data_IF_008267806279
#
_entry.id   IF_008267806279
#
_cell.length_a   1.000
_cell.length_b   1.000
_cell.length_c   1.000
_cell.angle_alpha   90.00
_cell.angle_beta   90.00
_cell.angle_gamma   90.00
#
_symmetry.space_group_name_H-M   'P 1'
#
loop_
_entity.id
_entity.type
_entity.pdbx_description
1 polymer ?
#
# COMPACT_ATOMS: atom_id res chain seq x y z
N UNK A 1 -75.33 18.69 -45.67
CA UNK A 1 -75.49 18.51 -44.10
C UNK A 1 -73.75 17.95 -43.88
N UNK A 2 -73.07 18.94 -43.78
CA UNK A 2 -71.67 18.65 -43.73
C UNK A 2 -71.35 18.01 -42.04
N UNK A 3 -71.41 17.03 -41.63
CA UNK A 3 -70.50 16.54 -40.32
C UNK A 3 -69.59 17.14 -40.48
N UNK A 4 -68.66 17.39 -39.37
CA UNK A 4 -67.28 17.99 -39.43
C UNK A 4 -66.84 17.04 -38.20
N UNK A 5 -65.99 15.88 -38.80
CA UNK A 5 -65.69 15.32 -37.38
C UNK A 5 -64.61 16.00 -36.90
N UNK A 6 -64.16 16.34 -35.69
CA UNK A 6 -63.52 16.92 -34.80
C UNK A 6 -62.62 15.97 -34.45
N UNK A 7 -61.66 15.66 -34.86
CA UNK A 7 -60.94 14.73 -34.22
C UNK A 7 -59.95 15.01 -32.80
N UNK A 8 -60.25 14.69 -32.15
CA UNK A 8 -59.66 15.51 -30.43
C UNK A 8 -57.97 14.42 -30.51
N UNK A 9 -57.14 14.82 -31.51
CA UNK A 9 -55.66 13.82 -31.28
C UNK A 9 -55.40 13.98 -29.67
N UNK A 10 -55.60 12.80 -29.04
CA UNK A 10 -55.43 12.90 -27.92
C UNK A 10 -53.38 12.80 -27.57
N UNK A 11 -52.64 14.03 -27.48
CA UNK A 11 -51.42 14.26 -27.19
C UNK A 11 -51.32 13.16 -26.15
N UNK A 12 -50.59 11.89 -26.33
CA UNK A 12 -50.36 10.82 -25.74
C UNK A 12 -48.64 11.98 -24.62
N UNK A 13 -49.18 12.45 -23.60
CA UNK A 13 -48.15 12.53 -23.10
C UNK A 13 -46.95 11.57 -22.41
N UNK A 14 -45.63 11.69 -22.67
CA UNK A 14 -44.73 10.43 -22.64
C UNK A 14 -44.67 10.99 -21.61
N UNK A 15 -44.32 9.93 -20.74
CA UNK A 15 -44.15 9.36 -19.48
C UNK A 15 -42.83 9.36 -19.63
N UNK A 16 -42.30 10.26 -19.25
CA UNK A 16 -40.63 9.93 -19.26
C UNK A 16 -40.52 9.37 -17.79
N UNK A 17 -40.40 8.52 -18.02
CA UNK A 17 -40.21 7.56 -16.48
C UNK A 17 -38.56 6.82 -16.53
N UNK A 18 -37.78 8.05 -15.74
CA UNK A 18 -36.56 7.87 -15.67
C UNK A 18 -36.38 6.70 -14.89
N UNK A 19 -36.09 5.55 -15.69
CA UNK A 19 -35.41 4.69 -15.04
C UNK A 19 -34.10 4.65 -13.99
N UNK A 20 -34.63 4.22 -12.74
CA UNK A 20 -33.78 4.38 -11.73
C UNK A 20 -33.11 3.68 -12.13
N UNK A 21 -32.74 2.45 -12.49
CA UNK A 21 -32.24 1.11 -12.23
C UNK A 21 -30.74 1.37 -12.86
N UNK A 22 -30.42 1.66 -13.75
CA UNK A 22 -29.07 2.07 -14.30
C UNK A 22 -28.10 2.72 -13.32
N UNK A 23 -28.92 3.98 -12.63
CA UNK A 23 -28.36 4.92 -12.10
C UNK A 23 -27.83 4.13 -10.36
N UNK A 24 -28.53 3.27 -9.94
CA UNK A 24 -28.93 2.27 -8.72
C UNK A 24 -27.38 1.17 -9.11
N UNK A 25 -27.58 1.07 -10.34
CA UNK A 25 -26.15 -0.25 -10.77
C UNK A 25 -24.89 0.66 -10.30
N UNK A 26 -24.56 1.48 -11.30
CA UNK A 26 -23.73 3.09 -11.53
C UNK A 26 -23.14 2.84 -10.14
N UNK A 27 -24.17 3.56 -9.01
CA UNK A 27 -23.74 3.75 -7.55
C UNK A 27 -23.57 2.30 -6.71
N UNK A 28 -23.98 1.45 -7.01
CA UNK A 28 -23.71 0.34 -6.39
C UNK A 28 -22.05 -0.35 -6.93
N UNK A 29 -22.10 -0.03 -8.09
CA UNK A 29 -20.29 -0.56 -8.28
C UNK A 29 -19.60 0.20 -8.07
N UNK A 30 -19.89 1.46 -7.79
CA UNK A 30 -18.50 2.70 -7.39
C UNK A 30 -18.21 2.19 -5.77
N UNK A 31 -19.96 1.83 -5.15
CA UNK A 31 -19.96 1.47 -3.59
C UNK A 31 -18.48 0.25 -3.23
N UNK A 32 -18.47 -0.54 -4.34
CA UNK A 32 -18.25 -2.09 -4.47
C UNK A 32 -16.70 -1.40 -4.63
N UNK A 33 -16.38 -0.55 -5.48
CA UNK A 33 -15.15 -0.15 -6.11
C UNK A 33 -14.36 0.32 -4.68
N UNK A 34 -15.06 1.41 -4.05
CA UNK A 34 -14.40 1.98 -2.94
C UNK A 34 -14.31 1.12 -1.82
N UNK A 35 -15.02 0.31 -1.78
CA UNK A 35 -15.02 -0.57 -0.25
C UNK A 35 -14.28 -1.70 -0.72
N UNK A 36 -13.58 -1.92 -1.38
CA UNK A 36 -12.36 -2.97 -1.83
C UNK A 36 -11.46 -1.71 -1.65
N UNK A 37 -11.26 -0.76 -2.53
CA UNK A 37 -9.88 0.17 -2.34
C UNK A 37 -9.41 1.15 -1.41
N UNK A 38 -10.55 0.87 -0.61
CA UNK A 38 -10.12 2.14 0.82
C UNK A 38 -9.46 1.22 1.60
N UNK A 39 -9.16 0.20 1.84
CA UNK A 39 -8.31 -0.47 3.05
C UNK A 39 -7.13 -0.67 1.56
N UNK A 40 -6.72 -0.56 1.16
CA UNK A 40 -5.47 -0.76 0.00
C UNK A 40 -4.58 0.86 0.35
N UNK A 41 -5.51 1.99 0.74
CA UNK A 41 -4.97 3.12 0.76
C UNK A 41 -4.02 3.44 2.23
N UNK A 42 -4.51 2.38 2.99
CA UNK A 42 -4.47 2.80 4.85
C UNK A 42 -3.24 1.72 5.08
N UNK A 43 -2.34 1.02 4.49
CA UNK A 43 -1.56 -0.30 4.24
C UNK A 43 -0.37 0.74 4.77
N UNK A 44 -0.16 1.76 4.48
CA UNK A 44 1.42 2.58 4.88
C UNK A 44 1.25 3.36 5.82
N UNK A 45 2.48 2.82 6.12
CA UNK A 45 3.15 3.29 7.71
C UNK A 45 3.96 4.48 7.01
N UNK A 46 3.58 5.81 7.89
CA UNK A 46 4.60 6.98 7.28
C UNK A 46 5.53 7.04 8.63
N UNK A 47 6.75 6.31 7.52
CA UNK A 47 7.89 6.77 8.39
C UNK A 47 8.94 7.87 7.60
N UNK A 48 9.58 8.85 8.19
CA UNK A 48 10.65 9.41 8.12
C UNK A 48 11.97 9.28 8.01
N UNK A 49 12.48 8.34 7.07
CA UNK A 49 14.07 7.55 6.91
C UNK A 49 14.71 8.74 7.07
N UNK A 50 15.54 8.12 7.86
CA UNK A 50 17.02 8.87 8.33
C UNK A 50 18.15 9.46 7.06
N UNK A 51 18.14 10.63 6.77
CA UNK A 51 19.04 11.21 5.50
C UNK A 51 20.46 10.55 5.70
N UNK A 52 20.66 9.74 4.33
CA UNK A 52 22.53 9.65 4.30
C UNK A 52 23.05 10.01 3.16
N UNK A 53 24.06 10.35 2.75
CA UNK A 53 24.68 10.56 1.52
C UNK A 53 25.07 8.66 0.97
N UNK A 54 24.58 7.75 1.47
CA UNK A 54 25.09 6.32 0.93
C UNK A 54 24.80 6.15 -0.56
N UNK A 55 25.72 5.44 -0.97
CA UNK A 55 25.02 5.45 -2.68
C UNK A 55 24.55 4.03 -2.74
N UNK A 56 23.38 4.63 -3.29
CA UNK A 56 22.04 3.76 -3.68
C UNK A 56 22.49 2.11 -3.99
N UNK A 57 21.59 1.37 -3.76
CA UNK A 57 22.03 -0.18 -3.66
C UNK A 57 21.24 -0.45 -4.99
N UNK A 58 21.65 -1.42 -5.71
CA UNK A 58 21.25 -1.30 -7.76
C UNK A 58 20.36 -2.05 -6.95
N UNK A 59 19.23 -2.13 -7.10
CA UNK A 59 17.68 -3.09 -6.91
C UNK A 59 17.82 -3.86 -7.93
N UNK A 60 18.35 -5.15 -8.03
CA UNK A 60 17.95 -6.24 -9.13
C UNK A 60 16.77 -6.33 -9.22
N UNK A 61 15.76 -6.65 -7.80
CA UNK A 61 14.74 -7.37 -8.04
C UNK A 61 14.21 -6.57 -6.45
N UNK A 62 12.74 -6.62 -6.37
CA UNK A 62 12.18 -5.86 -5.49
C UNK A 62 12.52 -6.78 -4.27
N UNK A 63 12.79 -5.59 -2.97
CA UNK A 63 13.29 -6.04 -1.97
C UNK A 63 12.40 -6.32 -1.31
N UNK A 64 12.53 -7.32 0.33
CA UNK A 64 11.88 -7.69 1.25
C UNK A 64 11.84 -5.95 2.23
N UNK A 65 11.19 -5.30 2.55
CA UNK A 65 10.77 -4.00 3.31
C UNK A 65 10.68 -4.72 4.21
N UNK A 66 11.57 -4.44 6.02
CA UNK A 66 10.63 -4.12 7.16
C UNK A 66 10.91 -3.06 6.99
N UNK A 67 9.71 -2.73 7.92
CA UNK A 67 9.57 -0.93 8.66
C UNK A 67 9.40 -1.36 10.04
N UNK A 68 10.29 -0.02 10.64
CA UNK A 68 9.91 -0.19 12.33
C UNK A 68 9.52 1.21 12.52
N UNK A 69 8.38 1.15 13.00
CA UNK A 69 7.99 2.31 13.59
C UNK A 69 8.56 2.93 14.80
N UNK A 70 8.23 4.48 15.07
CA UNK A 70 8.58 4.94 16.71
C UNK A 70 8.15 4.36 18.03
N UNK A 71 7.14 3.78 17.75
CA UNK A 71 6.41 2.93 18.90
C UNK A 71 6.77 1.47 18.94
N UNK A 72 7.76 0.81 18.10
CA UNK A 72 8.66 0.03 17.90
C UNK A 72 8.27 -1.63 17.45
N UNK A 73 6.64 -1.19 16.45
CA UNK A 73 6.17 -1.97 16.00
C UNK A 73 6.64 -2.08 14.69
N UNK A 74 6.65 -3.57 14.00
CA UNK A 74 7.13 -3.59 12.53
C UNK A 74 6.23 -3.75 11.58
N UNK A 75 6.63 -4.00 10.40
CA UNK A 75 5.43 -3.81 9.09
C UNK A 75 6.65 -4.41 8.01
N UNK A 76 5.87 -5.47 7.61
CA UNK A 76 6.90 -6.41 6.86
C UNK A 76 5.79 -6.12 5.15
N UNK A 77 6.95 -5.48 3.98
CA UNK A 77 6.68 -5.92 3.09
C UNK A 77 7.51 -6.54 1.96
N UNK A 78 6.51 -7.71 1.59
CA UNK A 78 7.10 -8.25 0.70
C UNK A 78 6.88 -8.55 -1.01
N UNK A 79 8.04 -8.26 -1.83
CA UNK A 79 8.11 -8.14 -3.12
C UNK A 79 6.87 -6.90 -3.17
N UNK A 80 6.37 -6.11 -3.31
CA UNK A 80 5.86 -5.26 -3.87
C UNK A 80 4.29 -5.42 -3.05
N UNK A 81 4.11 -6.22 -2.90
CA UNK A 81 2.20 -6.38 -1.72
C UNK A 81 2.59 -5.48 -0.40
N UNK A 82 1.35 -5.04 0.03
CA UNK A 82 0.90 -4.11 0.96
C UNK A 82 2.27 -4.37 2.13
N UNK A 83 2.15 -3.56 2.86
CA UNK A 83 3.01 -3.47 4.28
C UNK A 83 1.85 -4.05 5.71
N UNK A 84 2.38 -5.10 5.93
CA UNK A 84 1.38 -5.59 7.09
C UNK A 84 1.83 -5.79 8.67
N UNK A 85 1.06 -5.21 9.72
CA UNK A 85 1.86 -5.16 10.69
C UNK A 85 2.10 -6.42 11.03
N UNK A 86 3.33 -7.07 11.84
CA UNK A 86 3.64 -8.10 12.45
C UNK A 86 4.56 -8.16 13.52
N UNK A 87 3.87 -9.24 14.58
CA UNK A 87 4.71 -9.20 15.63
C UNK A 87 6.24 -9.82 15.40
N UNK A 88 7.01 -9.81 16.39
CA UNK A 88 8.08 -10.41 16.32
C UNK A 88 8.19 -12.14 16.01
N UNK A 89 8.06 -12.62 16.22
CA UNK A 89 8.23 -13.98 16.20
C UNK A 89 7.50 -14.37 14.58
N UNK A 90 5.83 -14.08 14.17
CA UNK A 90 5.51 -14.09 12.78
C UNK A 90 6.46 -13.49 12.13
N UNK A 91 6.83 -12.28 12.36
CA UNK A 91 7.96 -11.65 11.25
C UNK A 91 9.89 -12.22 10.93
N UNK A 92 10.27 -13.12 12.03
CA UNK A 92 11.63 -14.17 11.48
C UNK A 92 10.45 -15.41 10.87
N UNK A 93 9.43 -15.89 11.13
CA UNK A 93 8.98 -16.98 10.60
C UNK A 93 8.79 -16.63 8.83
N UNK A 94 8.29 -15.59 8.88
CA UNK A 94 7.57 -15.13 7.41
C UNK A 94 9.21 -14.87 6.43
N UNK A 95 10.14 -14.16 7.23
CA UNK A 95 11.63 -13.67 6.49
C UNK A 95 12.10 -14.91 6.45
N UNK A 96 11.96 -15.90 7.30
CA UNK A 96 12.41 -17.19 7.50
C UNK A 96 12.26 -18.31 5.63
N UNK A 97 11.39 -18.27 5.72
CA UNK A 97 10.21 -18.93 4.45
C UNK A 97 10.68 -18.72 3.50
N UNK A 98 10.34 -16.90 3.32
CA UNK A 98 10.84 -16.04 2.20
C UNK A 98 12.19 -16.36 1.79
N UNK A 99 13.03 -16.11 2.81
CA UNK A 99 14.40 -16.44 2.25
C UNK A 99 15.38 -17.53 2.01
N UNK A 100 14.24 -18.91 2.22
CA UNK A 100 14.38 -19.85 1.77
C UNK A 100 14.53 -20.20 0.59
N UNK A 101 13.32 -19.71 0.02
CA UNK A 101 12.91 -19.62 -1.39
C UNK A 101 13.68 -18.63 -2.33
N UNK A 102 14.02 -17.73 -1.59
CA UNK A 102 14.78 -16.14 -2.68
C UNK A 102 16.03 -16.13 -1.82
N UNK A 103 17.05 -16.97 -2.11
CA UNK A 103 18.35 -16.76 -1.02
C UNK A 103 18.97 -15.23 -1.86
N UNK A 104 18.78 -14.75 -2.88
CA UNK A 104 19.51 -13.49 -3.26
C UNK A 104 18.41 -12.60 -3.22
N UNK A 105 17.39 -12.65 -2.50
CA UNK A 105 16.61 -10.93 -2.47
C UNK A 105 17.47 -9.88 -1.19
N UNK A 106 17.29 -9.03 -1.52
CA UNK A 106 17.72 -8.23 -0.48
C UNK A 106 16.98 -8.02 0.67
N UNK A 107 17.23 -7.74 1.56
CA UNK A 107 16.06 -7.67 2.76
C UNK A 107 16.81 -6.24 3.60
N UNK A 108 16.07 -5.22 3.78
CA UNK A 108 16.27 -3.75 3.77
C UNK A 108 14.99 -3.47 4.84
N UNK A 109 15.94 -2.75 6.50
CA UNK A 109 15.48 -2.33 7.47
C UNK A 109 14.75 -0.76 7.00
N UNK A 110 13.86 -0.52 7.33
CA UNK A 110 13.70 1.15 7.02
C UNK A 110 12.90 1.54 7.98
N UNK A 111 14.07 2.36 9.41
CA UNK A 111 13.64 2.55 10.43
C UNK A 111 13.31 4.22 10.27
N UNK A 112 12.10 4.75 11.07
CA UNK A 112 11.73 5.94 11.58
C UNK A 112 12.91 6.74 11.53
N UNK A 113 13.08 8.11 11.62
CA UNK A 113 14.26 8.80 11.78
C UNK A 113 14.13 8.94 13.64
N UNK A 114 12.89 8.66 14.03
CA UNK A 114 13.06 9.01 15.52
C UNK A 114 13.28 7.30 16.62
N UNK A 115 13.23 6.70 15.56
CA UNK A 115 12.98 4.97 16.71
C UNK A 115 15.00 5.27 16.95
N UNK A 116 14.84 4.62 18.53
CA UNK A 116 16.21 4.80 18.92
C UNK A 116 17.25 3.41 18.13
N UNK A 117 18.43 3.57 18.53
CA UNK A 117 19.63 2.86 17.60
C UNK A 117 19.15 1.70 17.73
N UNK A 118 19.00 1.10 19.02
CA UNK A 118 18.67 -0.31 20.12
C UNK A 118 17.55 -0.95 19.38
N UNK A 119 16.32 -0.35 18.91
CA UNK A 119 15.51 -0.40 18.20
C UNK A 119 15.65 -1.15 16.83
N UNK A 120 16.31 -0.73 16.24
CA UNK A 120 17.38 -0.69 14.91
C UNK A 120 17.66 -1.99 14.87
N UNK A 121 18.86 -1.92 15.76
CA UNK A 121 19.23 -3.29 15.64
C UNK A 121 18.79 -4.51 16.35
N UNK A 122 18.32 -4.39 17.68
CA UNK A 122 17.01 -5.89 17.75
C UNK A 122 16.30 -6.18 16.24
N UNK A 123 15.97 -5.25 15.23
CA UNK A 123 15.48 -5.66 13.82
C UNK A 123 16.52 -6.66 12.85
N UNK A 124 17.53 -5.73 13.11
CA UNK A 124 18.55 -6.42 12.36
C UNK A 124 19.33 -7.76 12.69
N UNK A 125 19.34 -8.04 14.04
CA UNK A 125 19.52 -9.71 15.08
C UNK A 125 18.19 -10.04 14.52
N UNK A 126 17.20 -9.73 14.69
CA UNK A 126 15.89 -10.70 14.21
C UNK A 126 15.81 -11.29 12.87
N UNK A 127 16.02 -10.32 11.77
CA UNK A 127 16.54 -11.07 10.36
C UNK A 127 17.11 -11.55 10.34
N UNK A 128 18.85 -11.17 11.35
CA UNK A 128 19.90 -12.86 11.13
C UNK A 128 19.31 -13.86 11.67
N UNK A 129 18.34 -13.64 12.74
CA UNK A 129 17.70 -15.07 13.27
C UNK A 129 17.09 -15.52 12.01
N UNK A 130 16.43 -14.85 11.36
CA UNK A 130 15.65 -15.65 9.94
C UNK A 130 16.20 -16.17 9.28
N UNK A 131 17.66 -16.35 9.11
CA UNK A 131 18.97 -16.80 8.21
C UNK A 131 19.13 -15.96 7.01
N UNK A 132 19.01 -14.49 6.97
CA UNK A 132 19.01 -13.43 6.32
C UNK A 132 20.66 -13.24 5.99
N UNK A 133 21.33 -13.73 5.04
CA UNK A 133 22.65 -13.01 5.11
C UNK A 133 23.27 -11.71 4.98
N UNK A 134 22.37 -10.93 4.03
CA UNK A 134 22.39 -9.57 4.06
C UNK A 134 21.52 -8.85 4.49
N UNK A 135 21.16 -7.72 5.21
CA UNK A 135 20.37 -6.79 6.16
C UNK A 135 21.21 -5.31 5.35
N UNK A 136 20.26 -4.84 4.72
CA UNK A 136 20.55 -3.19 4.63
C UNK A 136 19.77 -2.01 4.90
N UNK A 137 20.38 -1.51 5.36
CA UNK A 137 19.81 -0.04 5.83
C UNK A 137 18.91 0.80 4.95
N UNK A 138 17.74 1.10 4.85
CA UNK A 138 17.45 2.34 4.22
C UNK A 138 17.21 3.75 4.96
N UNK A 139 17.89 4.49 3.97
CA UNK A 139 18.12 5.92 4.20
C UNK A 139 17.14 7.23 2.94
N UNK A 140 17.10 8.28 3.75
CA UNK A 140 16.11 8.89 2.19
C UNK A 140 17.41 9.57 2.05
N UNK A 141 17.53 10.29 0.22
CA UNK A 141 18.61 10.63 -0.34
C UNK A 141 18.82 12.32 0.84
N UNK A 142 19.96 12.30 1.46
CA UNK A 142 20.38 13.19 1.62
C UNK A 142 20.22 14.30 1.02
N UNK A 143 20.30 15.75 1.36
CA UNK A 143 19.76 17.07 0.45
C UNK A 143 21.33 17.92 0.33
N UNK A 144 21.48 16.57 -1.23
CA UNK A 144 22.93 17.04 -1.60
C UNK A 144 22.74 18.60 -2.50
N UNK A 145 22.69 19.47 -1.67
CA UNK A 145 22.85 20.78 -2.31
C UNK A 145 22.39 22.28 -1.88
N UNK A 146 21.95 21.82 -0.46
CA UNK A 146 21.51 23.43 -0.05
C UNK A 146 22.89 23.74 0.56
N UNK A 147 23.57 25.06 0.12
CA UNK A 147 24.90 25.51 0.48
C UNK A 147 23.78 26.28 1.81
N UNK A 148 24.84 26.17 3.36
CA UNK A 148 24.76 26.76 4.30
C UNK A 148 24.60 28.08 4.04
#
# INVERSE_FOLDING_TARGET
>A
MSAAFSGRRRRRKLKADINVVPYIDVMLVLLIIFMVTAPLLNLGVDIELPQSNAKPIEQQKDPVIVEVTQDGRYYLTLQGAVAEEIDEETLVAKVAAFARQNPQVPVLIAGDHRVDYGTIYRGMVLMQQAGVAKVGLMSAPGDAGKPR
#
